data_IF_516247104371
#
_entry.id   IF_516247104371
#
_cell.length_a   1.000
_cell.length_b   1.000
_cell.length_c   1.000
_cell.angle_alpha   90.00
_cell.angle_beta   90.00
_cell.angle_gamma   90.00
#
_symmetry.space_group_name_H-M   'P 1'
#
loop_
_entity.id
_entity.type
_entity.pdbx_description
1 polymer ?
#
# COMPACT_ATOMS: atom_id res chain seq x y z
N UNK A 1 -16.93 9.87 -0.73
CA UNK A 1 -16.82 8.34 -0.61
C UNK A 1 -16.21 8.04 -1.03
N UNK A 2 -15.28 7.19 -0.67
CA UNK A 2 -14.06 6.90 -1.04
C UNK A 2 -14.68 5.14 -1.83
N UNK A 3 -13.57 4.83 -2.80
CA UNK A 3 -14.26 3.69 -3.25
C UNK A 3 -14.19 2.47 -2.74
N UNK A 4 -14.87 1.60 -2.92
CA UNK A 4 -14.93 -0.11 -2.08
C UNK A 4 -13.30 -0.33 -1.98
N UNK A 5 -13.44 -1.11 -0.45
CA UNK A 5 -12.37 -1.47 -0.20
C UNK A 5 -12.25 -2.79 -0.19
N UNK A 6 -12.01 -4.05 -1.07
CA UNK A 6 -11.79 -5.33 -0.50
C UNK A 6 -11.15 -6.07 -1.27
N UNK A 7 -10.40 -7.23 -0.66
CA UNK A 7 -9.27 -8.06 -1.00
C UNK A 7 -9.51 -9.26 -1.28
N UNK A 8 -10.98 -9.94 -1.67
CA UNK A 8 -11.32 -10.51 -2.31
C UNK A 8 -10.79 -10.43 -3.59
N UNK A 9 -10.62 -11.68 -4.33
CA UNK A 9 -10.39 -11.68 -5.79
C UNK A 9 -11.09 -10.70 -6.71
N UNK A 10 -10.49 -10.07 -7.48
CA UNK A 10 -11.55 -8.96 -8.38
C UNK A 10 -11.51 -9.62 -9.74
N UNK A 11 -12.91 -9.67 -10.47
CA UNK A 11 -13.01 -9.59 -11.50
C UNK A 11 -12.12 -9.82 -12.71
N UNK A 12 -10.80 -10.01 -12.56
CA UNK A 12 -10.09 -9.17 -13.82
C UNK A 12 -9.52 -10.53 -14.49
N UNK A 13 -8.79 -9.76 -15.89
CA UNK A 13 -8.69 -11.23 -16.92
C UNK A 13 -7.82 -12.14 -16.39
N UNK A 14 -6.63 -11.97 -15.32
CA UNK A 14 -5.52 -12.93 -14.43
C UNK A 14 -6.46 -12.29 -13.26
N UNK A 15 -5.95 -13.60 -12.52
CA UNK A 15 -5.85 -13.95 -11.14
C UNK A 15 -4.27 -13.44 -10.29
N UNK A 16 -4.42 -12.19 -9.90
CA UNK A 16 -3.20 -11.72 -10.02
C UNK A 16 -2.65 -12.52 -8.65
N UNK A 17 -3.68 -12.92 -7.70
CA UNK A 17 -3.26 -13.42 -6.26
C UNK A 17 -2.31 -15.14 -7.11
N UNK A 18 -2.95 -15.96 -7.90
CA UNK A 18 -2.29 -17.18 -8.11
C UNK A 18 -1.05 -16.95 -9.11
N UNK A 19 -0.80 -15.80 -10.01
CA UNK A 19 0.44 -15.11 -10.62
C UNK A 19 1.02 -14.95 -9.57
N UNK A 20 1.49 -13.95 -8.47
CA UNK A 20 1.96 -14.08 -7.53
C UNK A 20 2.73 -15.07 -7.08
N UNK A 21 3.96 -15.14 -6.79
CA UNK A 21 4.68 -16.20 -5.59
C UNK A 21 4.42 -16.40 -4.26
N UNK A 22 4.04 -17.29 -3.52
CA UNK A 22 3.88 -17.58 -1.84
C UNK A 22 4.48 -16.03 -1.13
N UNK A 23 5.44 -16.31 -1.54
CA UNK A 23 6.49 -15.17 -0.62
C UNK A 23 6.86 -14.07 -1.22
N UNK A 24 6.08 -13.69 -2.43
CA UNK A 24 6.25 -12.26 -2.54
C UNK A 24 5.95 -11.15 -1.60
N UNK A 25 6.76 -9.85 -1.38
CA UNK A 25 6.46 -8.96 -0.67
C UNK A 25 5.22 -8.76 -0.65
N UNK A 26 4.54 -8.53 -1.60
CA UNK A 26 2.83 -7.55 -1.84
C UNK A 26 2.45 -8.99 -0.76
N UNK A 27 2.39 -9.73 0.22
CA UNK A 27 1.41 -10.83 0.98
C UNK A 27 2.09 -10.07 2.15
N UNK A 28 3.78 -9.65 1.77
CA UNK A 28 3.90 -9.45 3.84
C UNK A 28 3.55 -8.18 3.85
N UNK A 29 3.43 -6.83 3.13
CA UNK A 29 2.96 -6.12 2.87
C UNK A 29 1.73 -5.82 3.30
N UNK A 30 0.85 -6.39 2.82
CA UNK A 30 -0.66 -6.46 2.67
C UNK A 30 -1.19 -6.69 4.60
N UNK A 31 -0.10 -7.85 4.93
CA UNK A 31 -0.52 -8.23 6.23
C UNK A 31 0.03 -7.69 7.35
N UNK A 32 1.05 -6.41 6.95
CA UNK A 32 1.25 -5.71 7.82
C UNK A 32 0.48 -4.64 8.00
N UNK A 33 0.07 -4.16 6.59
CA UNK A 33 -1.07 -3.34 6.96
C UNK A 33 -2.48 -3.69 7.71
N UNK A 34 -2.87 -4.60 7.15
CA UNK A 34 -3.70 -5.18 7.69
C UNK A 34 -3.98 -5.62 9.31
N UNK A 35 -3.19 -5.31 10.15
CA UNK A 35 -2.42 -5.75 11.23
C UNK A 35 -2.75 -4.00 12.47
N UNK A 36 -2.67 -3.22 11.47
CA UNK A 36 -3.06 -1.72 11.83
C UNK A 36 -4.06 -1.70 12.67
N UNK A 37 -4.26 -1.19 13.44
CA UNK A 37 -5.85 -0.84 14.46
C UNK A 37 -6.39 0.08 13.48
N UNK A 38 -7.72 -0.24 13.30
CA UNK A 38 -8.15 0.75 12.66
C UNK A 38 -8.33 2.66 13.24
N UNK A 39 -8.41 2.85 14.55
CA UNK A 39 -7.78 3.68 14.91
C UNK A 39 -6.81 4.33 14.76
N UNK A 40 -5.66 4.00 14.35
CA UNK A 40 -4.92 4.82 13.79
C UNK A 40 -5.19 5.56 12.22
N UNK A 41 -6.14 5.05 11.82
CA UNK A 41 -6.75 5.44 10.60
C UNK A 41 -7.98 7.16 11.16
N UNK A 42 -8.11 6.79 12.18
CA UNK A 42 -9.16 7.34 12.20
C UNK A 42 -9.31 9.10 11.90
N UNK A 43 -8.31 9.28 12.87
CA UNK A 43 -7.77 11.17 12.67
C UNK A 43 -7.89 11.32 11.57
N UNK A 44 -7.30 10.38 10.40
CA UNK A 44 -6.87 10.81 8.98
C UNK A 44 -8.47 10.48 7.87
N UNK A 45 -9.07 10.18 8.32
CA UNK A 45 -10.35 9.65 8.15
C UNK A 45 -11.46 11.03 8.09
N UNK A 46 -11.30 11.44 9.50
CA UNK A 46 -12.23 12.73 10.09
C UNK A 46 -11.64 13.88 9.12
N UNK A 47 -10.29 13.81 9.37
CA UNK A 47 -9.89 15.12 8.86
C UNK A 47 -9.50 15.38 7.25
N UNK A 48 -9.84 14.33 6.46
CA UNK A 48 -10.64 14.37 5.05
C UNK A 48 -11.24 14.09 4.52
N UNK A 49 -12.22 13.99 5.57
CA UNK A 49 -13.47 13.74 5.22
C UNK A 49 -13.84 12.52 4.10
N UNK A 50 -14.22 11.96 3.03
CA UNK A 50 -14.38 10.96 2.09
C UNK A 50 -12.93 11.02 0.94
N UNK A 51 -12.50 10.34 1.58
CA UNK A 51 -11.14 10.18 0.20
C UNK A 51 -11.44 9.36 -0.98
N UNK A 52 -10.68 9.49 -1.55
CA UNK A 52 -11.23 8.69 -2.75
C UNK A 52 -10.81 7.53 -2.69
N UNK A 53 -9.57 6.57 -2.33
CA UNK A 53 -9.19 5.54 -2.26
C UNK A 53 -8.92 5.07 -0.17
N UNK A 54 -9.20 3.85 -0.50
CA UNK A 54 -9.05 3.79 1.13
C UNK A 54 -7.61 3.89 1.68
N UNK A 55 -7.79 4.53 2.64
CA UNK A 55 -6.14 4.65 3.23
C UNK A 55 -5.34 3.24 3.47
N UNK A 56 -5.58 2.00 4.16
CA UNK A 56 -4.88 0.76 4.35
C UNK A 56 -4.32 0.56 2.65
N UNK A 57 -5.34 0.84 1.06
CA UNK A 57 -4.91 0.27 0.04
C UNK A 57 -3.64 1.30 -0.14
N UNK A 58 -4.07 2.72 -0.23
CA UNK A 58 -3.21 3.62 -0.15
C UNK A 58 -1.81 3.28 0.73
N UNK A 59 -1.98 3.24 1.89
CA UNK A 59 -0.25 2.85 2.61
C UNK A 59 0.17 1.77 1.64
N UNK A 60 -0.34 0.81 1.67
CA UNK A 60 0.24 -0.74 0.81
C UNK A 60 0.91 -0.45 -0.37
N UNK A 61 0.04 0.31 -1.11
CA UNK A 61 0.99 0.43 -2.40
C UNK A 61 2.42 1.63 -2.17
N UNK A 62 2.23 2.29 -1.33
CA UNK A 62 3.19 3.21 -0.58
C UNK A 62 4.55 2.40 -0.21
N UNK A 63 3.98 1.63 0.75
CA UNK A 63 5.06 0.51 0.97
C UNK A 63 5.76 -0.44 0.71
N UNK A 64 4.97 -0.81 -0.27
CA UNK A 64 5.47 -2.13 -1.38
C UNK A 64 6.56 -1.25 -2.34
N UNK A 65 6.13 0.24 -2.89
CA UNK A 65 7.10 0.72 -3.35
C UNK A 65 8.18 1.23 -3.29
N UNK A 66 7.96 1.36 -1.46
CA UNK A 66 9.11 1.63 -0.80
C UNK A 66 10.40 0.35 -0.75
N UNK A 67 9.69 -1.00 -0.82
CA UNK A 67 10.51 -1.39 -0.36
C UNK A 67 11.48 -2.01 -1.93
N UNK A 68 10.91 -1.56 -3.43
CA UNK A 68 11.68 -1.70 -4.26
C UNK A 68 12.66 -0.62 -4.72
N UNK A 69 12.80 0.42 -3.45
CA UNK A 69 13.18 1.53 -3.69
C UNK A 69 12.67 2.77 -4.59
N UNK A 70 11.30 2.71 -4.58
CA UNK A 70 10.93 3.58 -5.82
C UNK A 70 10.03 4.43 -4.83
N UNK A 71 10.58 6.03 -4.80
CA UNK A 71 9.97 6.96 -3.83
C UNK A 71 9.04 8.37 -4.86
N UNK A 72 9.66 8.20 -5.67
CA UNK A 72 8.61 9.51 -6.48
C UNK A 72 7.24 8.95 -6.90
N UNK A 73 6.07 10.12 -6.27
CA UNK A 73 4.64 9.51 -6.67
C UNK A 73 4.47 9.33 -7.87
N UNK A 74 5.41 9.99 -8.97
CA UNK A 74 5.18 9.37 -10.06
C UNK A 74 5.68 8.02 -11.06
N UNK A 75 6.52 7.57 -10.63
CA UNK A 75 6.87 6.22 -10.72
C UNK A 75 6.13 4.99 -9.93
N UNK A 76 5.71 5.12 -8.55
CA UNK A 76 4.90 4.63 -7.67
C UNK A 76 3.46 4.20 -8.77
N UNK A 77 2.80 6.02 -9.39
CA UNK A 77 1.84 5.47 -10.16
C UNK A 77 1.93 4.86 -11.35
N UNK A 78 3.19 4.73 -12.25
CA UNK A 78 3.67 3.92 -13.29
C UNK A 78 3.72 2.41 -12.72
N UNK A 79 4.09 2.35 -11.95
CA UNK A 79 4.31 1.00 -11.19
C UNK A 79 2.85 -0.22 -11.15
N UNK A 80 1.92 0.97 -10.70
CA UNK A 80 0.56 0.62 -10.63
C UNK A 80 0.20 -0.13 -12.16
N UNK A 81 0.82 0.09 -13.16
CA UNK A 81 0.56 -0.49 -14.45
C UNK A 81 1.26 -1.27 -14.93
N UNK A 82 2.44 -1.43 -14.22
CA UNK A 82 3.33 -2.07 -15.02
C UNK A 82 3.63 -3.53 -13.43
N UNK A 83 3.13 -3.50 -12.77
CA UNK A 83 3.40 -4.66 -11.31
C UNK A 83 2.21 -5.28 -10.87
N UNK A 84 2.89 -6.98 -11.32
CA UNK A 84 1.76 -7.35 -10.83
C UNK A 84 0.70 -7.46 -9.29
N UNK A 85 2.48 -6.80 -8.67
CA UNK A 85 2.01 -7.33 -7.26
C UNK A 85 1.70 -5.82 -6.65
N UNK A 86 1.80 -4.60 -7.59
CA UNK A 86 1.45 -3.45 -7.19
C UNK A 86 -0.23 -3.09 -7.97
N UNK A 87 -0.67 -3.90 -8.59
CA UNK A 87 -2.16 -4.21 -9.15
C UNK A 87 -2.83 -5.08 -8.18
N UNK A 88 -1.86 -5.95 -7.65
CA UNK A 88 -2.73 -7.04 -6.58
C UNK A 88 -3.65 -5.87 -5.01
N UNK A 89 -2.24 -5.59 -5.11
CA UNK A 89 -2.33 -4.50 -3.50
C UNK A 89 -3.17 -3.15 -4.02
N UNK A 90 -3.58 -2.97 -4.84
CA UNK A 90 -4.43 -1.65 -5.78
C UNK A 90 -5.70 -2.31 -6.05
N UNK A 91 -5.89 -3.52 -6.02
CA UNK A 91 -7.16 -3.94 -6.46
C UNK A 91 -7.75 -3.65 -7.93
N UNK A 92 -6.40 -3.14 -8.78
CA UNK A 92 -6.48 -2.95 -10.26
C UNK A 92 -6.96 -1.22 -10.10
N UNK A 93 -6.78 -0.35 -9.13
CA UNK A 93 -6.84 1.02 -9.25
C UNK A 93 -5.35 1.47 -9.15
N UNK A 94 -5.81 2.95 -10.02
CA UNK A 94 -4.73 3.48 -10.09
C UNK A 94 -4.82 5.14 -9.78
N UNK A 95 -4.45 5.19 -8.46
CA UNK A 95 -4.59 6.52 -8.14
C UNK A 95 -3.69 7.49 -8.92
N UNK A 96 -3.89 8.38 -8.88
CA UNK A 96 -2.56 9.09 -9.55
C UNK A 96 -1.74 9.85 -8.60
N UNK A 97 -0.55 9.92 -9.05
CA UNK A 97 1.04 10.68 -8.51
C UNK A 97 0.36 11.64 -7.40
N UNK A 98 -0.59 12.76 -8.20
CA UNK A 98 -1.55 13.92 -7.14
C UNK A 98 -1.81 13.60 -5.63
N UNK A 99 -2.67 12.14 -6.56
CA UNK A 99 -3.46 11.62 -4.64
C UNK A 99 -2.30 11.15 -4.40
N UNK A 100 -1.57 10.25 -4.66
CA UNK A 100 0.00 9.36 -4.16
C UNK A 100 0.66 10.83 -3.09
N UNK A 101 0.71 11.53 -3.57
CA UNK A 101 1.59 12.71 -2.86
C UNK A 101 0.92 13.25 -1.75
N UNK A 102 -0.29 13.68 -2.27
CA UNK A 102 -1.15 14.49 -1.10
C UNK A 102 -1.64 13.44 0.18
N UNK A 103 -1.39 12.21 -0.33
CA UNK A 103 -2.16 11.11 0.60
C UNK A 103 -0.70 10.94 1.72
N UNK A 104 0.58 11.21 1.21
CA UNK A 104 1.79 11.16 2.02
C UNK A 104 2.32 12.61 2.57
N UNK A 105 1.57 13.39 2.70
CA UNK A 105 2.41 14.81 3.48
C UNK A 105 1.35 14.60 4.17
N UNK A 106 -0.06 14.08 4.47
CA UNK A 106 -0.56 14.16 6.09
C UNK A 106 0.12 13.98 6.97
N UNK A 107 0.10 14.55 7.84
CA UNK A 107 1.45 14.52 9.15
C UNK A 107 0.23 12.85 9.77
N UNK A 108 -0.88 12.25 9.85
CA UNK A 108 -0.77 11.11 10.14
C UNK A 108 -0.80 10.06 9.83
N UNK A 109 -0.05 10.49 8.13
CA UNK A 109 -0.09 9.35 7.08
C UNK A 109 1.08 9.25 7.24
N UNK A 110 1.86 10.40 7.58
CA UNK A 110 3.61 10.48 6.99
C UNK A 110 4.27 9.37 8.34
N UNK A 111 3.63 9.84 9.20
CA UNK A 111 4.37 9.41 10.45
C UNK A 111 4.08 7.65 10.34
N UNK A 112 2.93 7.43 10.32
CA UNK A 112 2.50 6.21 9.96
C UNK A 112 3.21 5.28 9.30
N UNK A 113 3.40 6.13 7.90
CA UNK A 113 4.32 5.67 6.69
C UNK A 113 5.36 4.79 7.40
N UNK A 114 6.18 6.11 7.78
CA UNK A 114 7.49 6.13 8.36
C UNK A 114 7.31 4.75 9.38
N UNK A 115 6.61 4.63 10.40
CA UNK A 115 6.74 3.37 11.40
C UNK A 115 6.21 2.33 11.20
N UNK A 116 5.64 1.78 9.94
CA UNK A 116 5.20 0.68 9.10
C UNK A 116 6.65 0.56 8.07
N UNK A 117 7.51 1.01 7.90
CA UNK A 117 8.70 0.66 6.61
C UNK A 117 9.48 0.41 8.14
N UNK A 118 9.94 1.00 9.13
CA UNK A 118 10.74 0.46 9.76
C UNK A 118 10.68 -0.66 10.78
N UNK A 119 9.82 -0.94 10.93
CA UNK A 119 8.71 -2.29 11.19
C UNK A 119 8.88 -3.14 10.19
N UNK A 120 8.51 -3.10 9.46
CA UNK A 120 8.62 -3.86 7.78
C UNK A 120 10.21 -4.43 7.94
N UNK A 121 11.09 -3.34 7.90
CA UNK A 121 12.63 -3.66 7.82
C UNK A 121 12.77 -4.24 8.94
N UNK A 122 12.54 -3.94 9.96
CA UNK A 122 13.21 -5.21 11.29
C UNK A 122 12.96 -6.40 10.93
N UNK A 123 11.44 -6.64 10.86
CA UNK A 123 11.26 -7.92 10.47
C UNK A 123 11.83 -8.52 8.92
N UNK A 124 12.62 -8.21 8.04
CA UNK A 124 13.32 -8.47 7.13
C UNK A 124 14.86 -8.73 7.24
N UNK A 125 15.40 -7.89 8.10
CA UNK A 125 16.37 -7.74 8.46
C UNK A 125 17.34 -9.06 9.23
N UNK A 126 16.65 -9.32 10.36
CA UNK A 126 17.06 -10.41 10.88
C UNK A 126 17.49 -11.93 9.86
N UNK A 127 16.84 -11.94 9.07
CA UNK A 127 17.29 -12.94 8.11
C UNK A 127 18.19 -12.45 7.24
N UNK A 128 19.00 -11.49 7.19
CA UNK A 128 19.55 -10.97 6.20
C UNK A 128 21.18 -11.23 6.92
N UNK A 129 20.80 -11.26 8.17
CA UNK A 129 21.95 -11.14 8.97
C UNK A 129 22.61 -12.57 9.59
N UNK A 130 24.27 -12.88 9.43
CA UNK A 130 24.37 -14.09 9.86
C UNK A 130 25.52 -14.03 11.02
#
# INVERSE_FOLDING_TARGET
MFKNYNMNPLVLPLDLEVTLQKNDIAFHVHHLVESISPEAFESFLRNEGCPAYHPRMMLKIILCAYTQSVFSGRKIEALLKDSLRMMWLAQGYEPSYRTINRFRVQPEMKELIRQCFVQFRCQLAPRRIN
#
